data_IF_067562758749
#
_entry.id   IF_067562758749
#
_cell.length_a   1.000
_cell.length_b   1.000
_cell.length_c   1.000
_cell.angle_alpha   90.00
_cell.angle_beta   90.00
_cell.angle_gamma   90.00
#
_symmetry.space_group_name_H-M   'P 1'
#
loop_
_entity.id
_entity.type
_entity.pdbx_description
1 polymer ?
#
# COMPACT_ATOMS: atom_id res chain seq x y z
N UNK A 1 29.80 0.23 1.63
CA UNK A 1 28.71 1.63 1.20
C UNK A 1 27.67 1.46 0.40
N UNK A 2 26.66 2.13 1.36
CA UNK A 2 25.14 1.09 1.18
C UNK A 2 24.83 2.76 0.79
N UNK A 3 24.53 2.85 -0.68
CA UNK A 3 23.97 4.08 -1.69
C UNK A 3 22.41 3.66 -1.13
N UNK A 4 22.17 4.77 -0.63
CA UNK A 4 20.89 5.47 0.03
C UNK A 4 20.08 5.55 -1.48
N UNK A 5 19.04 5.25 -2.18
CA UNK A 5 18.48 5.44 -2.58
C UNK A 5 16.74 6.16 -2.71
N UNK A 6 16.14 6.74 -3.01
CA UNK A 6 14.60 7.50 -2.78
C UNK A 6 13.93 6.70 -3.60
N UNK A 7 14.52 5.55 -4.27
CA UNK A 7 13.70 4.66 -4.99
C UNK A 7 12.81 3.64 -4.62
N UNK A 8 11.75 3.31 -4.73
CA UNK A 8 10.88 2.13 -4.88
C UNK A 8 11.68 0.96 -4.88
N UNK A 9 11.24 -0.14 -3.83
CA UNK A 9 12.04 -1.19 -4.50
C UNK A 9 11.54 -2.60 -5.15
N UNK A 10 10.22 -2.18 -5.37
CA UNK A 10 9.85 -3.13 -6.53
C UNK A 10 9.72 -2.64 -7.81
N UNK A 11 10.05 -0.82 -8.47
CA UNK A 11 9.88 -0.46 -9.27
C UNK A 11 10.91 0.39 -9.94
N UNK A 12 11.83 0.76 -9.08
CA UNK A 12 13.11 1.65 -9.07
C UNK A 12 12.86 2.91 -9.57
N UNK A 13 11.84 3.42 -9.43
CA UNK A 13 11.24 5.18 -9.67
C UNK A 13 10.93 5.60 -8.60
N UNK A 14 11.38 6.81 -8.83
CA UNK A 14 11.28 7.97 -7.09
C UNK A 14 10.06 7.49 -6.35
N UNK A 15 10.38 7.76 -5.60
CA UNK A 15 9.37 7.80 -4.29
C UNK A 15 8.82 9.66 -3.94
N UNK A 16 7.98 9.98 -4.79
CA UNK A 16 7.86 11.33 -4.55
C UNK A 16 6.95 11.67 -3.54
N UNK A 17 5.52 10.36 -3.18
CA UNK A 17 4.63 10.57 -2.22
C UNK A 17 5.12 10.05 -1.21
N UNK A 18 5.14 9.88 -0.04
CA UNK A 18 6.51 8.66 0.53
C UNK A 18 4.85 8.23 1.87
N UNK A 19 4.27 7.50 1.55
CA UNK A 19 3.44 7.45 2.18
C UNK A 19 3.82 5.76 2.59
N UNK A 20 3.96 5.21 4.08
CA UNK A 20 4.53 3.58 4.72
C UNK A 20 3.38 2.86 4.22
N UNK A 21 4.01 1.82 4.26
CA UNK A 21 3.10 0.28 3.89
C UNK A 21 2.15 0.40 5.08
N UNK A 22 2.71 0.67 6.31
CA UNK A 22 1.27 0.38 7.38
C UNK A 22 0.41 1.72 7.68
N UNK A 23 1.07 2.95 7.03
CA UNK A 23 -0.38 3.97 6.77
C UNK A 23 -1.41 3.64 6.08
N UNK A 24 -0.69 3.10 4.34
CA UNK A 24 -1.82 3.15 3.40
C UNK A 24 -1.97 1.65 3.75
N UNK A 25 -1.86 0.67 4.62
CA UNK A 25 -2.77 -0.57 4.91
C UNK A 25 -3.83 0.18 5.72
N UNK A 26 -3.86 0.79 6.69
CA UNK A 26 -4.62 1.88 7.53
C UNK A 26 -5.80 2.45 6.47
N UNK A 27 -5.64 2.87 5.45
CA UNK A 27 -6.60 3.61 4.91
C UNK A 27 -7.40 2.25 3.93
N UNK A 28 -6.76 1.61 3.73
CA UNK A 28 -7.00 0.19 2.84
C UNK A 28 -8.00 -0.45 3.98
N UNK A 29 -7.77 -1.15 4.69
CA UNK A 29 -8.11 -1.04 6.01
C UNK A 29 -9.52 -0.11 6.43
N UNK A 30 -9.90 0.76 6.34
CA UNK A 30 -10.31 1.43 6.41
C UNK A 30 -11.69 1.77 5.73
N UNK A 31 -11.25 1.65 4.17
CA UNK A 31 -11.98 1.95 3.02
C UNK A 31 -13.05 0.59 2.92
N UNK A 32 -12.13 -0.75 3.08
CA UNK A 32 -12.62 -2.24 3.26
C UNK A 32 -14.28 -2.45 4.11
N UNK A 33 -13.85 -1.43 5.24
CA UNK A 33 -15.06 -1.56 6.43
C UNK A 33 -16.64 -0.95 5.40
N UNK A 34 -16.29 -0.40 4.65
CA UNK A 34 -17.80 0.28 3.91
C UNK A 34 -18.43 -0.80 3.33
N UNK A 35 -17.32 -1.93 2.72
CA UNK A 35 -17.88 -2.69 1.58
C UNK A 35 -19.05 -3.32 2.15
N UNK A 36 -19.28 -3.80 3.13
CA UNK A 36 -20.30 -5.25 3.39
C UNK A 36 -19.31 -6.50 3.67
N UNK A 37 -18.08 -6.64 3.49
CA UNK A 37 -17.10 -7.60 3.36
C UNK A 37 -17.08 -8.36 4.66
N UNK A 38 -17.64 -9.62 4.73
CA UNK A 38 -17.55 -10.76 5.67
C UNK A 38 -16.40 -10.51 6.56
N UNK A 39 -16.38 -11.58 7.95
CA UNK A 39 -14.99 -10.72 8.91
C UNK A 39 -14.25 -11.53 8.57
N UNK A 40 -14.57 -12.77 7.67
CA UNK A 40 -13.27 -13.56 7.74
C UNK A 40 -12.60 -13.24 6.16
N UNK A 41 -13.16 -12.63 5.40
CA UNK A 41 -12.53 -12.44 4.55
C UNK A 41 -11.51 -10.56 4.52
N UNK A 42 -11.86 -9.89 5.44
CA UNK A 42 -11.76 -8.92 6.06
C UNK A 42 -11.03 -9.27 6.70
N UNK A 43 -10.95 -10.55 7.67
CA UNK A 43 -9.43 -11.15 8.52
C UNK A 43 -8.36 -11.44 7.75
N UNK A 44 -8.48 -12.53 6.31
CA UNK A 44 -7.55 -12.56 5.28
C UNK A 44 -7.23 -12.13 4.81
N UNK A 45 -7.52 -10.65 4.28
CA UNK A 45 -6.75 -9.11 3.83
C UNK A 45 -6.21 -8.68 4.62
N UNK A 46 -6.76 -8.30 5.99
CA UNK A 46 -5.59 -7.94 7.28
C UNK A 46 -4.34 -8.94 7.18
N UNK A 47 -4.44 -9.65 7.22
CA UNK A 47 -2.94 -10.85 7.15
C UNK A 47 -2.49 -10.16 6.58
N UNK A 48 -2.63 -10.40 5.13
CA UNK A 48 -2.16 -10.33 3.87
C UNK A 48 -1.23 -9.18 3.93
N UNK A 49 -2.18 -7.76 3.93
CA UNK A 49 -1.84 -6.45 4.39
C UNK A 49 -0.41 -5.97 5.31
N UNK A 50 -1.21 -7.03 6.94
CA UNK A 50 0.53 -6.64 7.40
C UNK A 50 1.57 -7.71 7.58
N UNK A 51 1.33 -8.97 6.20
CA UNK A 51 2.79 -9.17 6.12
C UNK A 51 3.67 -7.75 4.71
N UNK A 52 2.58 -7.53 4.09
CA UNK A 52 3.59 -6.44 3.12
C UNK A 52 4.28 -5.30 4.66
N UNK A 53 3.56 -5.16 5.04
CA UNK A 53 4.02 -3.97 6.38
C UNK A 53 5.37 -5.00 7.10
N UNK A 54 5.37 -6.23 7.22
CA UNK A 54 6.91 -6.62 8.06
C UNK A 54 7.80 -6.64 6.97
N UNK A 55 7.16 -7.04 5.72
CA UNK A 55 8.14 -6.87 4.71
C UNK A 55 9.03 -5.62 4.05
N UNK A 56 8.22 -4.55 4.30
CA UNK A 56 8.79 -3.35 3.97
C UNK A 56 9.68 -3.00 5.13
N UNK A 57 9.31 -3.24 6.15
CA UNK A 57 10.05 -2.75 7.38
C UNK A 57 11.60 -3.52 7.48
N UNK A 58 11.75 -4.51 7.06
CA UNK A 58 12.70 -5.23 6.61
C UNK A 58 13.64 -4.88 6.27
N UNK A 59 12.92 -3.90 4.83
CA UNK A 59 13.74 -3.30 4.09
C UNK A 59 14.49 -2.00 3.93
N UNK A 60 15.82 -1.83 4.00
CA UNK A 60 16.47 -0.60 4.37
C UNK A 60 15.84 0.69 3.20
N UNK A 61 15.63 1.56 4.29
CA UNK A 61 15.19 2.88 3.54
C UNK A 61 15.30 4.07 4.38
N UNK A 62 16.24 5.29 3.75
CA UNK A 62 16.00 6.44 5.03
C UNK A 62 14.61 7.21 4.25
N UNK A 63 13.96 7.08 2.92
CA UNK A 63 12.51 8.13 3.20
C UNK A 63 11.75 7.93 4.33
N UNK A 64 11.47 9.17 5.06
CA UNK A 64 10.42 8.88 5.73
C UNK A 64 8.70 9.10 5.63
N UNK A 65 8.14 8.33 6.31
CA UNK A 65 6.77 8.62 5.90
C UNK A 65 5.97 10.05 6.18
N UNK A 66 5.89 10.69 4.84
CA UNK A 66 5.01 12.29 5.23
C UNK A 66 3.46 12.12 6.45
N UNK A 67 3.18 10.94 6.62
CA UNK A 67 1.88 10.85 7.81
C UNK A 67 2.13 10.43 8.90
N UNK A 68 3.23 9.65 8.73
CA UNK A 68 3.57 9.43 10.91
C UNK A 68 5.14 9.49 11.12
N UNK A 69 5.95 10.31 10.24
CA UNK A 69 7.14 10.92 10.44
C UNK A 69 8.00 9.67 11.01
N UNK A 70 7.80 8.37 11.45
CA UNK A 70 8.68 7.50 12.13
C UNK A 70 9.14 6.44 11.38
N UNK A 71 7.91 6.05 10.47
CA UNK A 71 8.42 5.10 9.52
C UNK A 71 9.05 4.90 7.85
N UNK A 72 9.68 4.33 7.56
CA UNK A 72 10.45 4.15 6.48
C UNK A 72 9.48 3.63 5.26
N UNK A 73 9.83 4.31 4.44
CA UNK A 73 9.50 4.09 3.44
C UNK A 73 10.24 3.87 1.88
N UNK A 74 9.67 2.11 1.43
CA UNK A 74 10.44 1.54 0.66
C UNK A 74 9.52 0.99 -0.76
N UNK A 75 8.60 1.42 -1.06
CA UNK A 75 7.57 1.10 -1.73
C UNK A 75 6.33 2.61 -1.87
N UNK A 76 6.44 2.33 -3.11
CA UNK A 76 5.75 3.29 -3.98
C UNK A 76 4.39 3.32 -4.00
N UNK A 77 3.46 4.50 -3.70
CA UNK A 77 2.24 4.16 -3.46
C UNK A 77 1.41 3.39 -4.87
N UNK A 78 2.38 3.67 -5.82
CA UNK A 78 1.62 2.65 -6.93
C UNK A 78 1.67 1.25 -6.97
N UNK A 79 3.02 1.08 -6.79
CA UNK A 79 3.57 -0.55 -6.16
C UNK A 79 2.95 -1.27 -4.54
N UNK A 80 1.95 -0.07 -4.15
CA UNK A 80 1.28 -0.52 -2.92
C UNK A 80 0.29 -1.05 -3.44
N UNK A 81 -0.56 0.08 -4.09
CA UNK A 81 -1.61 -0.11 -4.24
C UNK A 81 -1.66 -1.57 -5.47
N UNK A 82 -1.10 -1.77 -6.37
CA UNK A 82 -1.23 -3.07 -7.31
C UNK A 82 -1.05 -4.16 -6.41
N UNK A 83 -0.19 -4.43 -5.47
CA UNK A 83 -0.32 -5.29 -4.13
C UNK A 83 -1.23 -5.68 -3.63
N UNK A 84 -2.23 -4.44 -3.03
CA UNK A 84 -3.30 -4.33 -2.95
C UNK A 84 -4.44 -4.76 -3.37
N UNK A 85 -4.32 -4.29 -4.65
CA UNK A 85 -5.44 -4.96 -5.20
C UNK A 85 -5.28 -6.58 -5.80
N UNK A 86 -4.21 -7.28 -5.96
CA UNK A 86 -4.34 -8.36 -5.86
C UNK A 86 -4.49 -9.25 -4.71
N UNK A 87 -4.52 -8.71 -3.65
CA UNK A 87 -4.84 -9.10 -2.32
C UNK A 87 -6.29 -9.19 -2.06
N UNK A 88 -6.96 -7.95 -2.67
CA UNK A 88 -8.39 -7.93 -2.81
C UNK A 88 -8.86 -8.44 -3.28
N UNK A 89 -8.43 -8.76 -5.13
CA UNK A 89 -8.82 -9.38 -5.82
C UNK A 89 -9.15 -10.58 -5.34
N UNK A 90 -8.14 -11.60 -4.29
CA UNK A 90 -8.05 -13.06 -4.12
C UNK A 90 -9.23 -13.40 -2.85
N UNK A 91 -9.61 -12.11 -2.27
CA UNK A 91 -10.98 -12.42 -1.38
C UNK A 91 -11.63 -11.54 -1.34
N UNK A 92 -12.19 -10.84 -2.37
CA UNK A 92 -13.72 -10.14 -2.31
C UNK A 92 -14.24 -10.65 -3.53
N UNK A 93 -15.19 -9.68 -4.41
CA UNK A 93 -16.02 -10.03 -5.66
C UNK A 93 -16.09 -9.03 -6.82
N UNK A 94 -15.55 -8.88 -8.04
CA UNK A 94 -15.54 -8.35 -8.90
C UNK A 94 -15.70 -6.87 -8.65
N UNK A 95 -17.03 -6.64 -8.00
CA UNK A 95 -17.74 -5.06 -7.70
C UNK A 95 -16.62 -4.38 -6.63
N UNK A 96 -16.06 -4.90 -5.27
CA UNK A 96 -15.20 -4.48 -4.63
C UNK A 96 -13.76 -4.07 -5.77
N UNK A 97 -13.98 -5.31 -6.10
CA UNK A 97 -12.12 -4.74 -6.73
C UNK A 97 -12.66 -3.41 -7.59
N UNK A 98 -13.16 -3.39 -8.46
CA UNK A 98 -13.71 -2.52 -9.46
C UNK A 98 -13.54 -1.18 -8.47
N UNK A 99 -14.55 -0.95 -7.68
CA UNK A 99 -14.92 0.06 -6.88
C UNK A 99 -13.00 0.34 -6.29
N UNK A 100 -12.75 -0.51 -5.61
CA UNK A 100 -10.99 -0.18 -5.02
C UNK A 100 -9.87 0.53 -6.19
N UNK A 101 -9.95 -0.01 -7.25
CA UNK A 101 -9.49 0.94 -8.50
C UNK A 101 -9.90 2.36 -8.58
N UNK A 102 -11.28 2.63 -8.94
CA UNK A 102 -11.44 3.75 -8.47
C UNK A 102 -11.33 4.82 -8.06
N UNK A 103 -11.73 4.08 -6.48
CA UNK A 103 -11.20 4.97 -5.60
C UNK A 103 -9.47 5.04 -4.94
N UNK A 104 -8.70 3.97 -5.54
CA UNK A 104 -7.10 4.27 -5.42
C UNK A 104 -6.01 3.88 -6.90
N UNK A 105 -6.69 3.87 -7.51
CA UNK A 105 -5.81 4.22 -9.25
C UNK A 105 -5.82 5.07 -9.53
N UNK A 106 -5.33 5.80 -8.78
CA UNK A 106 -4.87 7.60 -9.01
C UNK A 106 -3.76 7.70 -9.79
N UNK A 107 -4.23 7.89 -11.23
CA UNK A 107 -2.81 8.20 -12.08
C UNK A 107 -2.98 9.95 -11.44
N UNK A 108 -3.53 10.03 -9.89
CA UNK A 108 -3.45 11.55 -9.45
C UNK A 108 -2.37 12.09 -8.60
N UNK A 109 -1.15 11.65 -9.09
CA UNK A 109 0.00 12.08 -8.25
C UNK A 109 0.91 13.09 -9.57
N UNK A 110 0.41 12.79 -10.95
CA UNK A 110 1.39 14.34 -11.56
C UNK A 110 1.47 15.43 -11.10
N UNK A 111 2.49 15.46 -9.92
CA UNK A 111 2.82 16.66 -9.62
C UNK A 111 2.66 17.81 -11.09
N UNK A 112 1.73 18.69 -11.30
CA UNK A 112 2.23 19.86 -12.41
C UNK A 112 3.49 20.47 -11.81
#
# INVERSE_FOLDING_TARGET
MVRITNLCTSCVHIITNPICPYCFSKQVITWLRDKNISSYKMSNIKRYLRKMVIEAEETPSNIRCIVCGSKRVNLCVHCFVNKATRIIENNTDRKIIDNFNEDFDTIIWRVH
#
